data_IF_309684946198
#
_entry.id   IF_309684946198
#
_cell.length_a   1.000
_cell.length_b   1.000
_cell.length_c   1.000
_cell.angle_alpha   90.00
_cell.angle_beta   90.00
_cell.angle_gamma   90.00
#
_symmetry.space_group_name_H-M   'P 1'
#
loop_
_entity.id
_entity.type
_entity.pdbx_description
1 polymer ?
#
# COMPACT_ATOMS: atom_id res chain seq x y z
N UNK A 1 -6.70 -3.44 19.04
CA UNK A 1 -7.39 -2.34 19.07
C UNK A 1 -5.95 -1.57 19.25
N UNK A 2 -5.01 -1.64 20.45
CA UNK A 2 -4.16 -1.29 21.51
C UNK A 2 -3.38 -0.82 20.21
N UNK A 3 -2.96 -1.50 19.83
CA UNK A 3 -2.04 -1.28 18.26
C UNK A 3 -2.33 -0.02 17.40
N UNK A 4 -3.75 0.33 16.89
CA UNK A 4 -4.01 1.67 16.51
C UNK A 4 -3.49 2.90 17.44
N UNK A 5 -4.23 2.58 18.64
CA UNK A 5 -4.33 3.66 19.67
C UNK A 5 -3.00 3.90 20.12
N UNK A 6 -1.88 3.15 20.09
CA UNK A 6 -0.83 3.72 20.43
C UNK A 6 0.02 4.24 18.85
N UNK A 7 -0.16 3.49 17.90
CA UNK A 7 -0.01 4.42 16.76
C UNK A 7 -0.51 5.75 16.76
N UNK A 8 -2.06 5.81 17.38
CA UNK A 8 -2.48 7.67 17.09
C UNK A 8 -1.85 8.68 18.27
N UNK A 9 -1.08 7.88 19.15
CA UNK A 9 -0.54 8.47 20.43
C UNK A 9 0.82 9.15 19.75
N UNK A 10 1.41 8.54 18.96
CA UNK A 10 2.83 8.91 18.88
C UNK A 10 3.09 10.31 18.11
N UNK A 11 3.98 10.71 18.61
CA UNK A 11 4.57 12.09 18.03
C UNK A 11 5.16 12.51 16.73
N UNK A 12 4.35 11.48 15.80
CA UNK A 12 4.87 11.90 14.51
C UNK A 12 4.40 12.75 13.33
N UNK A 13 3.76 13.76 14.01
CA UNK A 13 3.45 14.80 13.95
C UNK A 13 3.99 16.17 14.00
N UNK A 14 4.91 15.99 14.73
CA UNK A 14 6.07 17.16 15.33
C UNK A 14 7.14 17.73 14.62
N UNK A 15 7.45 16.30 13.57
CA UNK A 15 9.26 15.68 12.44
C UNK A 15 8.66 16.47 10.93
N UNK A 16 9.60 17.19 11.35
CA UNK A 16 10.08 18.00 10.12
C UNK A 16 10.44 17.22 8.83
N UNK A 17 10.64 15.69 9.00
CA UNK A 17 11.46 14.99 8.30
C UNK A 17 9.84 14.08 7.74
N UNK A 18 9.97 14.22 6.07
CA UNK A 18 8.66 13.56 5.45
C UNK A 18 8.70 12.26 5.77
N UNK A 19 10.24 11.61 5.60
CA UNK A 19 10.04 9.81 5.91
C UNK A 19 9.45 9.65 7.31
N UNK A 20 9.58 10.43 8.53
CA UNK A 20 8.84 9.85 9.50
C UNK A 20 7.72 9.95 9.20
N UNK A 21 6.62 10.65 8.32
CA UNK A 21 5.35 10.79 7.95
C UNK A 21 4.74 9.34 7.23
N UNK A 22 6.11 8.95 6.35
CA UNK A 22 5.76 7.87 5.54
C UNK A 22 5.48 6.53 6.28
N UNK A 23 6.57 6.70 7.15
CA UNK A 23 7.04 5.45 8.10
C UNK A 23 5.54 5.37 8.89
N UNK A 24 4.68 6.42 9.85
CA UNK A 24 4.03 6.43 10.17
C UNK A 24 2.49 5.88 9.19
N UNK A 25 2.30 6.18 7.84
CA UNK A 25 1.49 5.92 6.89
C UNK A 25 1.72 4.54 6.90
N UNK A 26 2.89 4.45 6.77
CA UNK A 26 2.84 2.62 6.86
C UNK A 26 2.47 1.46 7.71
N UNK A 27 2.94 1.87 8.75
CA UNK A 27 2.69 1.41 9.96
C UNK A 27 0.86 1.42 10.30
N UNK A 28 0.45 2.55 10.37
CA UNK A 28 -0.85 2.75 10.12
C UNK A 28 -1.91 2.07 9.36
N UNK A 29 -1.44 2.12 7.83
CA UNK A 29 -1.70 0.90 6.97
C UNK A 29 -1.96 -0.27 7.41
N UNK A 30 -1.00 -0.93 7.27
CA UNK A 30 -0.64 -1.95 8.09
C UNK A 30 -1.96 -2.79 9.50
N UNK A 31 -2.23 -1.42 9.76
CA UNK A 31 -2.70 -1.65 11.28
C UNK A 31 -4.07 -1.93 10.80
N UNK A 32 -4.51 -0.78 9.76
CA UNK A 32 -5.69 -0.96 9.28
C UNK A 32 -6.22 -1.99 8.98
N UNK A 33 -5.27 -2.51 7.45
CA UNK A 33 -5.91 -3.91 6.44
C UNK A 33 -5.84 -5.03 7.52
N UNK A 34 -5.00 -5.02 8.90
CA UNK A 34 -5.19 -6.08 9.69
C UNK A 34 -6.44 -6.15 10.51
N UNK A 35 -6.53 -5.09 11.14
CA UNK A 35 -7.89 -5.22 12.23
C UNK A 35 -9.29 -4.71 11.66
N UNK A 36 -9.67 -3.96 10.40
CA UNK A 36 -10.19 -3.50 9.99
C UNK A 36 -10.66 -4.17 8.04
N UNK A 37 -10.80 -5.52 7.91
CA UNK A 37 -10.33 -6.07 6.60
C UNK A 37 -11.78 -5.47 5.95
N UNK A 38 -13.12 -5.47 6.34
CA UNK A 38 -14.35 -5.07 6.08
C UNK A 38 -14.81 -3.94 5.39
N UNK A 39 -13.76 -2.58 5.91
CA UNK A 39 -13.79 -1.60 5.27
C UNK A 39 -12.40 -1.15 4.67
N UNK A 40 -11.59 -1.90 4.25
CA UNK A 40 -10.71 -2.06 2.99
C UNK A 40 -11.11 -1.59 1.16
N UNK A 41 -11.82 -2.22 0.86
CA UNK A 41 -12.45 -2.14 -0.03
C UNK A 41 -13.34 -0.64 -0.65
N UNK A 42 -14.03 -0.42 0.43
CA UNK A 42 -14.82 0.91 0.54
C UNK A 42 -13.56 1.83 0.98
N UNK A 43 -12.67 1.71 1.87
CA UNK A 43 -11.40 2.83 1.91
C UNK A 43 -10.95 3.44 0.40
N UNK A 44 -10.45 2.21 -0.23
CA UNK A 44 -9.43 1.86 -1.62
C UNK A 44 -10.38 2.83 -2.11
N UNK A 45 -12.22 2.43 -2.41
CA UNK A 45 -12.71 2.91 -3.38
C UNK A 45 -12.83 4.12 -3.28
N UNK A 46 -12.59 5.13 -1.79
CA UNK A 46 -12.91 6.32 -1.60
C UNK A 46 -11.68 7.17 -1.79
N UNK A 47 -10.35 6.44 -1.57
CA UNK A 47 -8.72 7.07 -2.12
C UNK A 47 -8.67 7.21 -3.24
N UNK A 48 -9.02 6.70 -3.86
CA UNK A 48 -8.92 6.80 -5.63
C UNK A 48 -10.01 7.70 -6.38
N UNK A 49 -10.93 8.02 -6.00
CA UNK A 49 -11.60 9.83 -6.13
C UNK A 49 -10.28 11.00 -5.57
N UNK A 50 -9.31 10.46 -4.72
CA UNK A 50 -9.02 12.02 -4.28
C UNK A 50 -7.63 11.63 -5.10
N UNK A 51 -7.06 11.04 -5.79
CA UNK A 51 -5.82 10.79 -6.95
C UNK A 51 -6.32 12.35 -7.74
N UNK A 52 -7.39 12.54 -8.52
CA UNK A 52 -7.89 13.34 -8.73
C UNK A 52 -7.78 15.19 -8.30
N UNK A 53 -7.67 15.51 -7.25
CA UNK A 53 -7.98 16.37 -6.37
C UNK A 53 -6.67 17.78 -6.76
N UNK A 54 -7.34 18.43 -6.92
CA UNK A 54 -6.82 19.91 -6.96
C UNK A 54 -4.89 19.95 -6.27
N UNK A 55 -4.96 19.18 -4.99
CA UNK A 55 -4.18 19.88 -4.34
C UNK A 55 -2.76 18.81 -4.55
N UNK A 56 -1.79 19.39 -4.63
CA UNK A 56 -0.88 17.82 -5.22
C UNK A 56 -0.22 17.34 -3.35
N UNK A 57 -0.65 17.43 -2.47
CA UNK A 57 0.21 17.17 -1.28
C UNK A 57 -1.34 16.15 -0.90
N UNK A 58 -2.10 16.24 -0.95
CA UNK A 58 -3.40 15.50 -0.87
C UNK A 58 -3.48 14.35 -2.08
N UNK A 59 -3.50 14.48 -3.44
CA UNK A 59 -3.21 13.48 -3.79
C UNK A 59 -1.64 12.16 -3.94
N UNK A 60 -0.84 12.77 -3.12
CA UNK A 60 0.40 12.53 -2.97
C UNK A 60 0.44 11.27 -1.48
N UNK A 61 -0.29 12.13 -0.45
CA UNK A 61 -0.98 11.34 0.33
C UNK A 61 -1.63 9.99 0.46
N UNK A 62 -3.12 10.06 -0.60
CA UNK A 62 -3.76 9.70 -0.97
C UNK A 62 -2.82 8.42 -1.95
N UNK A 63 -2.01 8.46 -2.75
CA UNK A 63 -0.84 7.56 -3.50
C UNK A 63 -0.43 6.97 -2.28
N UNK A 64 0.42 7.52 -1.48
CA UNK A 64 1.01 6.44 -0.83
C UNK A 64 0.56 5.87 0.31
N UNK A 65 -0.46 6.11 1.06
CA UNK A 65 -1.75 5.45 1.77
C UNK A 65 -2.51 4.23 0.93
N UNK A 66 -2.89 4.23 -0.22
CA UNK A 66 -3.44 3.32 -1.04
C UNK A 66 -2.74 2.24 -1.30
N UNK A 67 -1.18 2.73 -1.63
CA UNK A 67 -0.05 1.72 -2.03
C UNK A 67 0.52 1.10 -1.02
N UNK A 68 0.54 1.56 0.21
CA UNK A 68 0.89 1.17 1.49
C UNK A 68 -0.47 -0.11 1.83
N UNK A 69 -1.33 0.29 1.79
CA UNK A 69 -2.65 -0.79 2.13
C UNK A 69 -2.31 -1.98 1.17
N UNK A 70 -2.11 -1.89 0.09
CA UNK A 70 -2.07 -2.96 -1.18
C UNK A 70 -0.80 -3.58 -0.96
N UNK A 71 0.12 -3.58 -0.74
CA UNK A 71 1.15 -3.97 0.06
C UNK A 71 1.21 -4.49 1.13
N UNK A 72 0.54 -4.92 2.33
CA UNK A 72 -0.06 -5.43 2.91
C UNK A 72 -0.99 -6.30 2.94
N UNK A 73 -1.77 -5.87 1.90
CA UNK A 73 -2.62 -6.85 1.69
C UNK A 73 -2.60 -8.70 1.26
N UNK A 74 -3.20 -9.49 1.63
CA UNK A 74 -3.39 -10.73 1.18
C UNK A 74 -4.40 -11.26 0.63
N UNK A 75 -5.67 -10.48 0.84
CA UNK A 75 -7.11 -10.70 0.11
C UNK A 75 -6.68 -10.56 -1.28
N UNK A 76 -6.74 -11.81 -2.26
CA UNK A 76 -6.86 -11.53 -3.44
C UNK A 76 -7.59 -10.59 -4.15
N UNK A 77 -9.37 -10.66 -3.75
CA UNK A 77 -10.08 -10.14 -3.91
C UNK A 77 -9.77 -8.60 -4.18
N UNK A 78 -9.65 -8.02 -3.14
CA UNK A 78 -8.65 -6.92 -3.17
C UNK A 78 -7.81 -6.34 -3.88
N UNK A 79 -6.54 -7.17 -4.31
CA UNK A 79 -5.51 -6.85 -4.95
C UNK A 79 -6.09 -7.33 -6.44
N UNK A 80 -6.78 -8.17 -6.68
CA UNK A 80 -7.49 -8.39 -8.10
C UNK A 80 -8.23 -7.23 -8.53
N UNK A 81 -8.94 -6.33 -7.92
CA UNK A 81 -10.00 -4.91 -8.25
C UNK A 81 -8.84 -4.05 -8.12
N UNK A 82 -7.81 -3.85 -7.56
CA UNK A 82 -7.38 -2.28 -7.17
C UNK A 82 -5.77 -2.37 -7.69
N UNK A 83 -5.54 -2.78 -7.49
CA UNK A 83 -3.94 -3.11 -7.83
C UNK A 83 -3.71 -2.46 -9.23
N UNK A 84 -3.97 -3.18 -10.14
CA UNK A 84 -3.40 -2.83 -11.47
C UNK A 84 -4.49 -1.24 -11.76
N UNK A 85 -5.12 -1.03 -11.04
CA UNK A 85 -6.00 0.31 -11.27
C UNK A 85 -4.86 1.52 -10.78
N UNK A 86 -4.29 0.91 -9.30
CA UNK A 86 -4.04 2.23 -8.23
C UNK A 86 -2.39 1.95 -9.37
N UNK A 87 -2.04 0.58 -9.46
CA UNK A 87 -0.54 0.74 -10.37
C UNK A 87 -0.14 1.78 -11.76
N UNK A 88 -1.54 1.48 -12.23
CA UNK A 88 -1.64 2.03 -13.77
C UNK A 88 -1.63 3.93 -13.53
N UNK A 89 -2.67 4.16 -12.19
CA UNK A 89 -2.63 5.96 -12.04
C UNK A 89 -1.26 5.92 -11.87
N UNK A 90 -0.52 5.67 -10.76
CA UNK A 90 1.31 5.90 -10.44
C UNK A 90 2.17 5.88 -11.49
N UNK A 91 1.73 5.00 -12.59
CA UNK A 91 3.11 4.80 -14.09
C UNK A 91 2.65 6.07 -14.71
N UNK A 92 0.85 6.48 -14.75
CA UNK A 92 0.19 7.87 -15.39
C UNK A 92 0.92 8.92 -14.43
N UNK A 93 0.98 8.98 -13.60
CA UNK A 93 0.95 10.39 -12.23
C UNK A 93 2.49 10.86 -12.55
N UNK A 94 3.55 9.49 -12.36
CA UNK A 94 4.73 9.51 -12.33
C UNK A 94 5.56 10.06 -13.46
N UNK A 95 4.90 9.38 -14.51
CA UNK A 95 5.62 10.46 -16.09
C UNK A 95 4.45 11.52 -16.37
N UNK A 96 3.64 12.27 -16.19
CA UNK A 96 3.11 12.92 -16.41
C UNK A 96 2.30 14.37 -15.65
N UNK A 97 2.31 14.30 -13.89
CA UNK A 97 2.19 15.19 -13.34
C UNK A 97 2.96 16.32 -13.30
N UNK A 98 2.48 17.52 -13.38
CA UNK A 98 3.72 18.57 -13.29
C UNK A 98 4.08 18.69 -11.56
N UNK A 99 3.64 18.37 -10.92
CA UNK A 99 4.21 18.50 -9.48
C UNK A 99 4.82 17.45 -9.10
N UNK A 100 6.13 17.29 -8.74
CA UNK A 100 7.07 16.51 -7.89
C UNK A 100 7.30 16.39 -6.87
N UNK A 101 6.09 16.30 -5.90
CA UNK A 101 6.01 15.52 -5.09
C UNK A 101 4.93 14.51 -5.35
N UNK A 102 4.29 14.51 -6.64
CA UNK A 102 3.31 13.28 -6.66
C UNK A 102 4.01 12.62 -7.51
N UNK A 103 4.99 12.68 -8.47
CA UNK A 103 5.80 12.34 -9.17
C UNK A 103 6.92 11.36 -8.39
N UNK A 104 7.40 12.12 -7.23
CA UNK A 104 8.28 11.25 -6.28
C UNK A 104 8.04 9.87 -5.29
N UNK A 105 6.65 10.70 -4.99
CA UNK A 105 5.60 9.80 -4.29
C UNK A 105 5.32 8.47 -5.08
N UNK A 106 4.69 8.90 -6.58
CA UNK A 106 4.43 7.42 -7.51
C UNK A 106 5.25 6.46 -7.59
N UNK A 107 6.93 7.12 -7.37
CA UNK A 107 7.79 6.11 -7.64
C UNK A 107 8.30 5.41 -6.86
N UNK A 108 8.21 5.77 -5.74
CA UNK A 108 8.34 4.87 -4.16
C UNK A 108 7.15 4.16 -4.14
N UNK A 109 5.80 4.34 -4.57
CA UNK A 109 4.96 3.65 -4.35
C UNK A 109 4.86 2.52 -5.39
N UNK A 110 5.31 2.97 -6.33
CA UNK A 110 5.81 1.15 -7.36
C UNK A 110 6.55 0.65 -6.98
N UNK A 111 7.83 1.63 -6.28
CA UNK A 111 8.82 0.35 -5.27
C UNK A 111 8.77 -0.33 -4.47
N UNK A 112 7.62 -0.31 -3.86
CA UNK A 112 6.81 -0.62 -2.41
C UNK A 112 5.95 -1.85 -2.82
N UNK A 113 4.79 -1.43 -4.23
CA UNK A 113 4.22 -2.68 -4.53
C UNK A 113 4.86 -3.32 -5.29
N UNK A 114 6.21 -3.35 -6.20
CA UNK A 114 6.58 -4.15 -6.86
C UNK A 114 7.75 -5.20 -5.92
N UNK A 115 8.00 -4.96 -4.29
CA UNK A 115 8.46 -5.55 -3.39
C UNK A 115 7.78 -6.45 -2.46
N UNK A 116 6.28 -5.76 -2.45
CA UNK A 116 5.14 -6.53 -2.09
C UNK A 116 4.79 -7.55 -3.06
N UNK A 117 4.38 -7.64 -4.32
CA UNK A 117 4.21 -8.61 -5.43
C UNK A 117 5.56 -9.88 -5.31
N UNK A 118 6.76 -9.18 -5.30
CA UNK A 118 7.52 -10.63 -4.63
C UNK A 118 7.64 -11.23 -4.16
N UNK A 119 8.15 -10.87 -2.64
CA UNK A 119 7.22 -11.10 -1.30
C UNK A 119 6.37 -11.91 -1.86
N UNK A 120 4.93 -11.69 -1.96
CA UNK A 120 4.06 -12.88 -2.46
C UNK A 120 4.14 -14.10 -3.13
N UNK A 121 4.76 -13.68 -4.29
CA UNK A 121 5.50 -14.99 -5.41
C UNK A 121 6.29 -15.52 -4.36
N UNK A 122 7.38 -15.24 -4.18
CA UNK A 122 8.26 -16.00 -3.11
C UNK A 122 7.61 -16.62 -1.98
N UNK A 123 6.62 -16.33 -1.23
CA UNK A 123 5.68 -17.27 -0.44
C UNK A 123 5.17 -18.45 -1.20
N UNK A 124 4.38 -17.85 -2.32
CA UNK A 124 3.81 -19.64 -2.97
C UNK A 124 4.60 -20.06 -3.65
N UNK A 125 6.12 -20.02 -3.88
CA UNK A 125 6.76 -20.79 -4.73
C UNK A 125 7.54 -22.06 -3.12
N UNK A 126 7.55 -21.33 -2.59
CA UNK A 126 7.73 -22.19 -1.20
C UNK A 126 6.67 -23.09 -0.82
N UNK A 127 5.51 -22.89 -0.56
CA UNK A 127 4.54 -23.68 -0.25
C UNK A 127 4.05 -24.48 -1.60
N UNK A 128 4.38 -24.12 -2.49
CA UNK A 128 4.51 -25.61 -3.92
C UNK A 128 5.76 -26.32 -3.43
N UNK A 129 6.78 -25.84 -3.49
CA UNK A 129 7.55 -26.72 -3.27
C UNK A 129 7.41 -27.58 -1.82
N UNK A 130 6.57 -27.08 -0.96
CA UNK A 130 6.64 -28.09 0.48
C UNK A 130 5.70 -29.18 0.28
N UNK A 131 4.74 -28.69 -0.70
CA UNK A 131 3.42 -29.59 -0.74
C UNK A 131 4.02 -30.60 -2.34
N UNK A 132 4.87 -30.35 -3.19
CA UNK A 132 5.65 -31.59 -4.02
C UNK A 132 6.25 -32.46 -3.43
N UNK A 133 6.83 -31.76 -2.23
CA UNK A 133 7.76 -32.95 -1.56
C UNK A 133 6.65 -34.54 -0.32
N UNK A 134 6.26 -33.48 -0.03
CA UNK A 134 5.00 -34.06 0.82
C UNK A 134 4.22 -35.39 -0.08
N UNK A 135 4.09 -34.90 -1.28
CA UNK A 135 3.15 -36.08 -2.57
C UNK A 135 4.46 -37.08 -2.88
N UNK A 136 5.50 -37.18 -2.49
CA UNK A 136 6.49 -37.54 -3.57
C UNK A 136 7.24 -38.99 -2.50
N UNK A 137 6.45 -38.82 -1.32
CA UNK A 137 6.79 -39.98 -0.17
C UNK A 137 5.90 -40.98 0.34
N UNK A 138 5.10 -41.03 -0.96
CA UNK A 138 3.95 -42.56 -0.67
C UNK A 138 4.17 -43.26 -1.67
#
# INVERSE_FOLDING_TARGET
MEGLSVLLSLHCFNSDHRSDYEDFVREFSKQFVQHLPSRVDTCMASIIKVFDAPWPVIQANAIYFSSSMLSFSDDQHILARHFTQVFGVLVGKMSRSSDAVVRATCSSAIGLLLKSTNSISWRADRLDRVDSNRRGND
#
